data_IF_308925042693
#
_entry.id   IF_308925042693
#
_cell.length_a   1.000
_cell.length_b   1.000
_cell.length_c   1.000
_cell.angle_alpha   90.00
_cell.angle_beta   90.00
_cell.angle_gamma   90.00
#
_symmetry.space_group_name_H-M   'P 1'
#
loop_
_entity.id
_entity.type
_entity.pdbx_description
1 polymer ?
#
# COMPACT_ATOMS: atom_id res chain seq x y z
N UNK A 1 9.02 5.33 0.46
CA UNK A 1 7.35 6.05 0.28
C UNK A 1 7.02 6.33 -0.98
N UNK A 2 5.53 6.69 -1.83
CA UNK A 2 5.31 7.15 -3.04
C UNK A 2 5.90 8.15 -3.82
N UNK A 3 5.35 9.42 -2.71
CA UNK A 3 5.70 10.41 -3.16
C UNK A 3 6.86 11.09 -3.70
N UNK A 4 7.70 10.85 -2.82
CA UNK A 4 9.48 10.92 -2.88
C UNK A 4 10.34 9.82 -3.50
N UNK A 5 10.69 8.62 -3.27
CA UNK A 5 11.08 7.71 -3.72
C UNK A 5 10.80 6.77 -4.45
N UNK A 6 9.01 6.92 -5.13
CA UNK A 6 9.05 6.04 -6.32
C UNK A 6 9.24 6.38 -7.22
N UNK A 7 8.81 7.54 -7.73
CA UNK A 7 9.24 8.30 -8.65
C UNK A 7 10.61 8.99 -9.02
N UNK A 8 10.89 8.95 -10.36
CA UNK A 8 11.94 9.12 -10.67
C UNK A 8 13.44 8.36 -10.14
N UNK A 9 12.76 7.41 -8.88
CA UNK A 9 13.22 6.35 -8.71
C UNK A 9 13.28 5.21 -9.05
N UNK A 10 12.65 4.14 -8.15
CA UNK A 10 11.79 3.04 -8.46
C UNK A 10 10.97 2.92 -9.98
N UNK A 11 10.24 3.51 -10.06
CA UNK A 11 9.47 4.31 -11.30
C UNK A 11 9.41 5.63 -12.19
N UNK A 12 10.40 5.09 -13.48
CA UNK A 12 10.58 6.39 -14.35
C UNK A 12 10.28 5.88 -15.68
N UNK A 13 9.18 5.72 -16.21
CA UNK A 13 9.21 5.72 -17.61
C UNK A 13 9.45 6.15 -18.56
N UNK A 14 9.89 5.69 -19.55
CA UNK A 14 10.74 6.32 -20.82
C UNK A 14 12.20 6.45 -20.50
N UNK A 15 12.66 6.21 -18.98
CA UNK A 15 14.08 6.18 -18.91
C UNK A 15 14.51 4.89 -19.56
N UNK A 16 15.45 5.08 -20.49
CA UNK A 16 16.44 3.73 -21.07
C UNK A 16 16.37 2.31 -20.58
N UNK A 17 16.60 2.55 -19.23
CA UNK A 17 16.86 1.21 -18.11
C UNK A 17 15.14 0.39 -17.44
N UNK A 18 14.34 1.32 -17.61
CA UNK A 18 13.07 0.92 -17.48
C UNK A 18 12.00 -0.43 -18.05
N UNK A 19 11.41 -1.10 -17.57
CA UNK A 19 10.44 -2.69 -18.27
C UNK A 19 9.43 -1.44 -18.62
N UNK A 20 8.85 -2.25 -19.27
CA UNK A 20 7.41 -2.08 -20.22
C UNK A 20 6.49 -1.26 -19.12
N UNK A 21 6.53 -1.50 -17.39
CA UNK A 21 5.77 -0.83 -16.63
C UNK A 21 6.57 0.13 -16.15
N UNK A 22 7.70 0.56 -16.90
CA UNK A 22 8.20 2.01 -16.28
C UNK A 22 8.90 1.69 -14.90
N UNK A 23 9.34 0.39 -14.57
CA UNK A 23 9.92 0.30 -13.81
C UNK A 23 11.55 0.33 -13.87
N UNK A 24 12.59 0.58 -13.24
CA UNK A 24 13.70 0.69 -13.37
C UNK A 24 14.59 -0.92 -12.63
N UNK A 25 14.85 -1.76 -14.29
CA UNK A 25 15.47 -2.67 -14.17
C UNK A 25 16.50 -2.67 -13.46
N UNK A 26 17.63 -1.98 -13.65
CA UNK A 26 19.20 -1.84 -12.70
C UNK A 26 18.63 -1.64 -11.08
N UNK A 27 17.52 -1.07 -10.62
CA UNK A 27 16.69 -0.81 -9.01
C UNK A 27 16.40 -1.89 -8.75
N UNK A 28 15.51 -2.64 -9.52
CA UNK A 28 15.14 -4.32 -9.86
C UNK A 28 16.57 -5.37 -9.15
N UNK A 29 17.19 -4.99 -10.15
CA UNK A 29 18.60 -6.38 -10.08
C UNK A 29 19.56 -5.59 -8.65
N UNK A 30 19.60 -4.29 -8.07
CA UNK A 30 19.74 -4.06 -7.22
C UNK A 30 19.10 -4.75 -5.46
N UNK A 31 18.34 -4.44 -5.58
CA UNK A 31 17.20 -4.99 -4.42
C UNK A 31 17.29 -6.59 -4.40
N UNK A 32 17.69 -7.18 -5.68
CA UNK A 32 17.59 -8.83 -5.90
C UNK A 32 18.80 -9.43 -4.88
N UNK A 33 19.96 -8.35 -5.65
CA UNK A 33 21.58 -8.39 -5.20
C UNK A 33 21.27 -8.21 -3.73
N UNK A 34 20.52 -7.61 -2.98
CA UNK A 34 20.29 -7.32 -1.66
C UNK A 34 19.73 -8.60 -1.00
N UNK A 35 18.75 -9.44 -1.33
CA UNK A 35 18.47 -10.07 -1.23
C UNK A 35 17.02 -9.83 -0.32
N UNK A 36 15.86 -9.12 -0.89
CA UNK A 36 15.25 -8.17 0.46
C UNK A 36 13.92 -8.89 0.22
N UNK A 37 13.82 -9.44 1.94
CA UNK A 37 13.27 -10.25 1.62
C UNK A 37 11.25 -9.40 1.91
N UNK A 38 11.29 -8.51 1.55
CA UNK A 38 9.72 -7.51 2.29
C UNK A 38 9.95 -6.27 2.24
N UNK A 39 8.92 -5.62 1.28
CA UNK A 39 9.25 -4.18 1.87
C UNK A 39 7.76 -4.09 2.02
N UNK A 40 7.80 -2.45 2.45
CA UNK A 40 6.56 -2.06 3.29
C UNK A 40 5.98 -1.24 2.14
N UNK A 41 4.31 -1.56 1.91
CA UNK A 41 3.48 -0.40 1.26
C UNK A 41 2.92 -0.04 1.71
N UNK A 42 2.16 1.58 1.62
CA UNK A 42 2.64 2.23 0.75
C UNK A 42 3.64 3.27 1.12
N UNK A 43 4.20 3.00 2.80
CA UNK A 43 5.22 3.29 3.06
C UNK A 43 5.04 3.91 4.37
N UNK A 44 5.78 5.11 5.43
CA UNK A 44 5.89 5.59 6.47
C UNK A 44 4.64 6.40 6.72
N UNK A 45 5.31 7.65 6.74
CA UNK A 45 4.35 9.16 7.09
C UNK A 45 3.29 9.11 6.18
N UNK A 46 3.22 8.48 4.65
CA UNK A 46 2.64 8.61 3.83
C UNK A 46 1.28 8.29 4.04
N UNK A 47 1.37 7.04 5.07
CA UNK A 47 0.10 6.13 5.04
C UNK A 47 -0.91 6.90 6.01
N UNK A 48 -0.54 7.56 6.57
CA UNK A 48 -1.69 8.52 7.10
C UNK A 48 -2.86 9.27 6.69
N UNK A 49 -2.33 9.62 5.43
CA UNK A 49 -2.82 10.29 4.49
C UNK A 49 -3.68 9.33 3.14
N UNK A 50 -3.17 8.39 3.63
CA UNK A 50 -3.25 7.45 1.77
C UNK A 50 -4.92 7.19 2.12
N UNK A 51 -5.60 7.36 0.47
CA UNK A 51 -6.75 6.68 0.70
C UNK A 51 -6.45 5.78 -0.95
N UNK A 52 -6.07 4.53 -0.50
CA UNK A 52 -5.88 3.01 -0.96
C UNK A 52 -7.14 2.85 -2.34
N UNK A 53 -8.31 2.88 -2.29
CA UNK A 53 -9.13 3.44 -3.30
C UNK A 53 -8.78 4.36 -4.45
N UNK A 54 -8.12 5.56 -4.33
CA UNK A 54 -7.70 6.60 -5.57
C UNK A 54 -5.80 6.10 -6.29
N UNK A 55 -5.78 4.23 -5.83
CA UNK A 55 -4.71 4.04 -6.22
C UNK A 55 -4.50 2.35 -7.22
N UNK A 56 -6.21 2.55 -6.60
CA UNK A 56 -6.26 1.18 -7.82
C UNK A 56 -7.21 1.62 -8.89
N UNK A 57 -7.51 0.53 -9.87
CA UNK A 57 -8.31 0.92 -10.98
C UNK A 57 -7.58 1.49 -12.72
N UNK A 58 -7.92 1.91 -13.40
CA UNK A 58 -7.08 2.44 -14.53
C UNK A 58 -6.71 4.00 -13.63
N UNK A 59 -4.90 4.00 -14.37
CA UNK A 59 -4.25 4.76 -13.47
C UNK A 59 -4.68 6.38 -13.88
N UNK A 60 -5.47 6.57 -15.47
CA UNK A 60 -6.05 7.71 -15.60
C UNK A 60 -6.62 8.38 -15.61
N UNK A 61 -7.82 7.30 -14.44
CA UNK A 61 -9.28 7.92 -13.96
C UNK A 61 -8.88 8.02 -11.86
N UNK A 62 -7.40 8.05 -11.64
CA UNK A 62 -7.08 8.42 -10.44
C UNK A 62 -6.61 9.41 -10.14
N UNK A 63 -7.18 10.13 -9.08
CA UNK A 63 -7.17 11.56 -8.47
C UNK A 63 -5.61 12.08 -8.32
N UNK A 64 -5.51 13.17 -8.41
CA UNK A 64 -4.08 13.45 -7.88
C UNK A 64 -4.41 13.78 -6.68
N UNK A 65 -3.73 14.05 -5.37
CA UNK A 65 -3.88 14.21 -4.13
C UNK A 65 -2.57 15.35 -3.65
N UNK A 66 -2.82 15.83 -2.71
CA UNK A 66 -1.93 16.66 -2.12
C UNK A 66 -1.31 15.91 -0.82
N UNK A 67 -0.11 15.35 -1.12
CA UNK A 67 0.48 14.14 -0.18
C UNK A 67 0.81 15.49 1.18
N UNK A 68 0.39 15.05 2.63
CA UNK A 68 0.69 16.46 3.22
C UNK A 68 1.62 15.46 4.46
N UNK A 69 2.04 14.59 4.47
CA UNK A 69 3.41 14.87 4.99
C UNK A 69 4.66 15.33 4.81
N UNK A 70 5.25 15.49 3.41
CA UNK A 70 6.04 15.83 2.66
C UNK A 70 5.75 16.79 1.68
N UNK A 71 4.04 17.50 2.00
CA UNK A 71 3.58 18.62 1.17
C UNK A 71 4.28 18.02 -0.63
N UNK A 72 4.11 17.51 -1.13
CA UNK A 72 4.19 17.01 -2.25
C UNK A 72 3.02 16.49 -3.34
N UNK A 73 2.74 16.33 -4.87
CA UNK A 73 1.71 15.74 -5.79
C UNK A 73 2.12 14.76 -5.46
N UNK A 74 1.20 13.65 -5.02
CA UNK A 74 0.54 12.08 -5.56
C UNK A 74 0.24 12.37 -6.32
N UNK A 75 0.74 11.96 -7.52
CA UNK A 75 -0.51 11.40 -8.87
C UNK A 75 -0.96 9.81 -9.32
N UNK A 76 -0.56 8.79 -7.98
CA UNK A 76 -1.03 7.58 -8.20
C UNK A 76 -1.43 6.82 -9.33
N UNK A 77 0.16 7.00 -9.97
CA UNK A 77 0.73 6.46 -11.15
C UNK A 77 1.05 5.06 -10.87
N UNK A 78 2.06 5.37 -9.47
CA UNK A 78 2.45 3.65 -8.72
C UNK A 78 1.11 3.66 -7.73
N UNK A 79 0.33 2.37 -8.07
CA UNK A 79 -0.78 2.04 -7.24
C UNK A 79 -0.24 0.66 -6.33
N UNK A 80 -1.54 0.39 -6.11
CA UNK A 80 -1.25 -0.92 -5.08
C UNK A 80 -0.96 -2.30 -5.97
N UNK A 81 -1.44 -2.37 -7.17
CA UNK A 81 -1.50 -3.29 -8.62
C UNK A 81 0.07 -3.21 -8.95
N UNK A 82 0.36 -1.74 -9.58
CA UNK A 82 1.78 -1.60 -10.01
C UNK A 82 3.43 -2.38 -8.80
N UNK A 83 2.75 -1.61 -7.52
CA UNK A 83 3.57 -1.57 -6.83
C UNK A 83 3.70 -3.45 -6.25
N UNK A 84 2.71 -4.53 -6.51
CA UNK A 84 3.10 -6.03 -6.40
C UNK A 84 3.77 -6.52 -7.28
N UNK A 85 3.44 -6.03 -8.84
CA UNK A 85 4.40 -5.93 -9.71
C UNK A 85 6.03 -5.88 -9.81
N UNK A 86 6.40 -4.95 -9.14
CA UNK A 86 6.97 -4.50 -8.93
C UNK A 86 7.63 -5.27 -7.45
N UNK A 87 7.20 -5.50 -6.75
CA UNK A 87 7.58 -6.13 -5.50
C UNK A 87 8.19 -7.82 -5.93
N UNK A 88 7.03 -8.44 -6.73
CA UNK A 88 7.17 -9.74 -7.69
C UNK A 88 8.36 -9.41 -8.49
N UNK A 89 8.70 -8.83 -9.30
CA UNK A 89 9.65 -8.83 -10.09
C UNK A 89 11.32 -8.79 -9.21
N UNK A 90 11.30 -8.06 -8.07
CA UNK A 90 12.24 -7.81 -7.01
C UNK A 90 12.66 -8.74 -6.27
N UNK A 91 11.50 -9.91 -6.28
CA UNK A 91 11.10 -11.62 -5.73
C UNK A 91 11.49 -10.66 -4.04
N UNK A 92 10.12 -9.81 -3.66
CA UNK A 92 10.21 -9.52 -2.54
C UNK A 92 8.77 -9.64 -2.10
N UNK A 93 8.22 -9.92 -0.60
CA UNK A 93 6.96 -9.82 -0.48
C UNK A 93 6.75 -8.57 -0.20
N UNK A 94 5.14 -8.51 0.41
CA UNK A 94 4.58 -7.04 0.22
C UNK A 94 4.16 -7.32 2.14
N UNK A 95 4.74 -6.07 2.67
CA UNK A 95 3.80 -5.50 4.19
C UNK A 95 3.30 -4.80 4.03
N UNK A 96 1.89 -4.92 3.73
CA UNK A 96 0.96 -3.98 4.15
C UNK A 96 0.93 -2.54 5.07
N UNK A 97 0.60 -1.66 4.92
CA UNK A 97 0.25 -0.71 6.11
C UNK A 97 -1.45 0.13 5.25
N UNK A 98 -2.19 -0.01 6.63
CA UNK A 98 -3.44 0.37 7.05
C UNK A 98 -3.33 2.15 7.35
N UNK A 99 -4.21 2.69 6.84
CA UNK A 99 -4.41 4.16 7.64
C UNK A 99 -5.01 3.91 8.37
N UNK A 100 -4.14 4.14 9.59
CA UNK A 100 -5.07 4.55 11.30
C UNK A 100 -4.68 5.67 11.57
N UNK A 101 -3.92 6.52 10.96
CA UNK A 101 -4.00 8.12 11.53
C UNK A 101 -5.84 9.00 11.10
N UNK A 102 -5.78 9.34 9.54
CA UNK A 102 -7.19 9.71 9.17
C UNK A 102 -8.34 9.21 8.98
N UNK A 103 -8.20 7.29 8.85
CA UNK A 103 -9.14 6.17 8.74
C UNK A 103 -9.45 5.64 9.82
N UNK A 104 -9.38 4.78 9.86
CA UNK A 104 -9.53 3.06 11.10
C UNK A 104 -9.93 1.75 10.50
N UNK A 105 -10.79 1.43 11.14
CA UNK A 105 -11.30 -0.35 10.87
C UNK A 105 -11.84 -0.95 9.79
N UNK A 106 -12.97 0.13 9.26
CA UNK A 106 -13.75 0.05 8.33
C UNK A 106 -12.91 -0.32 7.30
N UNK A 107 -11.73 1.09 6.99
CA UNK A 107 -10.98 1.49 6.05
C UNK A 107 -9.75 0.27 5.51
N UNK A 108 -9.59 -0.34 6.89
CA UNK A 108 -8.63 -1.43 7.37
C UNK A 108 -9.09 -2.48 6.62
N UNK A 109 -10.31 -3.12 6.71
CA UNK A 109 -10.81 -4.25 6.47
C UNK A 109 -11.46 -4.17 5.13
N UNK A 110 -11.98 -3.32 4.24
CA UNK A 110 -11.99 -2.75 3.11
C UNK A 110 -11.01 -3.03 2.28
N UNK A 111 -9.74 -2.76 2.26
CA UNK A 111 -8.05 -2.51 2.12
C UNK A 111 -7.96 -4.50 1.81
N UNK A 112 -7.63 -5.22 3.12
CA UNK A 112 -8.27 -6.78 3.16
C UNK A 112 -8.83 -7.19 2.51
N UNK A 113 -10.31 -6.98 2.21
CA UNK A 113 -11.18 -7.72 1.36
C UNK A 113 -10.79 -7.17 -0.33
N UNK A 114 -10.47 -6.34 -0.55
CA UNK A 114 -9.98 -6.05 -1.89
C UNK A 114 -8.68 -6.71 -2.29
N UNK A 115 -7.60 -6.63 -0.99
CA UNK A 115 -6.31 -7.85 -1.43
C UNK A 115 -6.54 -9.06 -1.13
N UNK A 116 -7.47 -9.74 -0.45
CA UNK A 116 -6.98 -11.38 0.28
C UNK A 116 -8.33 -11.86 -0.14
N UNK A 117 -9.45 -11.28 -0.46
CA UNK A 117 -10.91 -11.96 -0.61
C UNK A 117 -11.04 -12.47 -2.15
N UNK A 118 -11.81 -13.94 -1.87
CA UNK A 118 -11.52 -14.58 -3.34
C UNK A 118 -12.35 -13.88 -4.28
N UNK A 119 -13.65 -13.61 -4.12
CA UNK A 119 -14.75 -12.58 -4.74
C UNK A 119 -15.68 -12.95 -4.02
N UNK A 120 -17.17 -12.42 -5.01
CA UNK A 120 -18.45 -12.43 -4.73
C UNK A 120 -19.05 -11.38 -3.38
N UNK A 121 -18.25 -10.31 -3.37
CA UNK A 121 -18.42 -9.46 -2.07
C UNK A 121 -17.26 -7.99 -2.70
N UNK A 122 -18.00 -6.89 -2.44
CA UNK A 122 -18.07 -5.58 -3.00
C UNK A 122 -16.25 -4.76 -3.37
N UNK A 123 -15.43 -5.33 -2.74
CA UNK A 123 -14.11 -5.23 -2.67
C UNK A 123 -13.50 -6.13 -3.58
N UNK A 124 -13.72 -7.51 -3.06
CA UNK A 124 -12.98 -8.29 -3.91
C UNK A 124 -13.36 -8.49 -5.56
N UNK A 125 -14.74 -7.98 -5.69
CA UNK A 125 -15.56 -8.55 -6.92
C UNK A 125 -14.69 -6.79 -7.97
N UNK A 126 -14.64 -5.73 -6.81
CA UNK A 126 -13.51 -4.29 -7.44
C UNK A 126 -12.69 -4.73 -8.18
N UNK A 127 -11.81 -5.64 -7.16
CA UNK A 127 -10.47 -5.60 -8.14
C UNK A 127 -10.59 -6.37 -9.10
N UNK A 128 -11.31 -7.41 -9.15
CA UNK A 128 -11.37 -8.61 -9.53
C UNK A 128 -11.87 -7.46 -11.57
N UNK A 129 -12.50 -6.61 -11.40
CA UNK A 129 -13.36 -5.44 -12.49
C UNK A 129 -11.73 -4.86 -12.86
N UNK A 130 -10.85 -4.41 -11.49
CA UNK A 130 -9.38 -3.95 -12.14
C UNK A 130 -8.59 -5.06 -13.06
N UNK A 131 -8.88 -5.93 -13.21
CA UNK A 131 -7.73 -6.71 -13.92
C UNK A 131 -7.42 -7.86 -13.17
N UNK A 132 -7.53 -7.75 -11.85
CA UNK A 132 -6.37 -8.89 -10.71
C UNK A 132 -7.35 -9.68 -10.47
N UNK A 133 -7.52 -11.00 -10.69
CA UNK A 133 -8.63 -11.98 -10.63
C UNK A 133 -8.43 -12.36 -9.67
N UNK A 134 -7.00 -13.26 -9.16
CA UNK A 134 -6.79 -13.61 -8.13
C UNK A 134 -6.54 -13.06 -7.06
N UNK A 135 -6.32 -12.96 -5.09
CA UNK A 135 -5.87 -12.63 -4.39
C UNK A 135 -4.66 -12.01 -4.50
N UNK A 136 -4.36 -11.45 -4.04
CA UNK A 136 -2.56 -10.63 -3.92
C UNK A 136 -2.42 -11.56 -2.63
N UNK A 137 -3.19 -11.70 -1.65
CA UNK A 137 -2.57 -12.74 -0.49
C UNK A 137 -0.95 -12.30 0.13
N UNK A 138 -1.59 -10.91 0.33
CA UNK A 138 -0.82 -10.36 1.38
C UNK A 138 -0.73 -10.62 3.48
N UNK A 139 0.59 -11.31 3.57
CA UNK A 139 0.11 -11.67 4.94
C UNK A 139 0.47 -10.94 6.50
N UNK A 140 1.77 -10.03 5.65
CA UNK A 140 2.10 -8.66 6.92
C UNK A 140 1.43 -7.81 6.69
N UNK A 141 0.81 -6.95 7.90
CA UNK A 141 0.18 -6.15 7.83
C UNK A 141 0.46 -5.37 9.36
N UNK A 142 0.83 -4.02 8.94
CA UNK A 142 1.10 -3.00 9.55
C UNK A 142 -0.19 -2.09 9.96
N UNK A 143 -0.24 -1.82 11.47
CA UNK A 143 -1.41 -1.17 12.58
C UNK A 143 -0.96 0.38 11.94
N UNK A 144 -1.25 1.13 10.97
CA UNK A 144 -0.61 2.35 11.12
C UNK A 144 1.06 2.84 10.91
N UNK A 145 1.50 3.97 11.06
CA UNK A 145 3.06 4.48 11.16
C UNK A 145 3.27 5.20 12.44
N UNK A 146 3.91 5.29 13.01
CA UNK A 146 4.18 5.99 14.10
C UNK A 146 3.86 6.92 14.74
N UNK A 147 2.10 6.35 15.28
CA UNK A 147 0.83 6.75 15.37
C UNK A 147 0.86 7.44 16.89
N UNK A 148 2.25 7.14 17.59
CA UNK A 148 2.54 8.50 19.18
C UNK A 148 3.64 9.28 18.64
N UNK A 149 3.62 9.78 17.06
CA UNK A 149 4.39 10.67 17.12
C UNK A 149 4.16 11.99 16.63
N UNK A 150 4.57 13.63 17.65
CA UNK A 150 3.31 14.44 17.50
C UNK A 150 3.57 14.82 15.80
N UNK A 151 4.35 14.60 15.20
CA UNK A 151 4.48 14.99 13.60
C UNK A 151 3.41 14.03 12.66
N UNK A 152 2.61 13.33 13.07
CA UNK A 152 2.36 11.98 12.33
C UNK A 152 0.83 13.06 12.29
N UNK A 153 0.25 12.72 11.00
CA UNK A 153 -1.11 13.29 10.76
C UNK A 153 -2.11 11.42 11.59
N UNK A 154 -2.80 12.56 12.66
CA UNK A 154 -4.05 11.84 13.03
C UNK A 154 -3.32 10.78 14.30
N UNK A 155 -2.06 11.72 14.75
CA UNK A 155 -1.24 10.41 15.90
C UNK A 155 -2.00 10.58 17.05
N UNK A 156 -1.61 9.54 18.15
CA UNK A 156 -2.74 9.05 18.90
C UNK A 156 -1.76 8.98 20.12
N UNK A 157 -2.28 9.05 21.50
CA UNK A 157 -1.73 9.02 22.65
C UNK A 157 -2.06 7.26 22.62
N UNK A 158 -0.98 6.17 23.79
CA UNK A 158 -0.60 4.90 23.95
C UNK A 158 -1.91 4.44 23.50
N UNK A 159 -2.76 4.51 24.64
CA UNK A 159 -4.09 3.71 24.98
C UNK A 159 -5.45 4.10 23.89
N UNK A 160 -5.35 5.22 22.74
CA UNK A 160 -6.07 5.58 21.82
C UNK A 160 -5.64 4.93 20.74
N UNK A 161 -4.42 4.89 20.69
CA UNK A 161 -3.76 3.82 19.51
C UNK A 161 -3.67 2.17 19.74
N UNK A 162 -3.50 1.72 21.32
CA UNK A 162 -3.60 0.61 21.50
C UNK A 162 -5.12 -0.33 21.31
N UNK A 163 -5.96 0.69 21.81
CA UNK A 163 -7.45 0.38 21.31
C UNK A 163 -7.98 0.18 19.69
N UNK A 164 -7.50 1.02 19.07
CA UNK A 164 -7.76 1.07 17.73
C UNK A 164 -7.38 0.01 17.06
N UNK A 165 -5.34 0.04 17.32
CA UNK A 165 -4.78 -1.28 16.59
C UNK A 165 -5.35 -2.56 17.03
N UNK A 166 -5.96 -2.90 18.35
CA UNK A 166 -6.55 -3.71 18.68
C UNK A 166 -7.80 -4.21 18.16
N UNK A 167 -8.44 -3.44 17.98
CA UNK A 167 -9.66 -3.81 17.05
C UNK A 167 -9.66 -3.88 15.98
N UNK A 168 -9.09 -3.06 15.51
CA UNK A 168 -8.64 -3.01 13.60
C UNK A 168 -7.95 -4.59 13.59
N UNK A 169 -6.94 -5.14 14.31
CA UNK A 169 -6.69 -6.23 14.29
C UNK A 169 -7.54 -7.62 14.40
N UNK A 170 -8.22 -7.54 15.24
CA UNK A 170 -9.93 -8.64 15.43
C UNK A 170 -10.66 -8.38 14.54
N UNK A 171 -10.62 -7.76 13.51
CA UNK A 171 -11.79 -7.26 12.87
C UNK A 171 -10.91 -7.84 11.16
N UNK A 172 -9.85 -7.36 11.18
CA UNK A 172 -9.15 -7.94 9.75
C UNK A 172 -8.96 -9.42 10.21
N UNK A 173 -8.81 -10.04 11.00
CA UNK A 173 -8.41 -11.40 11.60
C UNK A 173 -10.25 -12.17 11.18
N UNK A 174 -11.34 -11.61 10.96
CA UNK A 174 -11.99 -12.29 11.07
C UNK A 174 -12.80 -12.21 9.14
N UNK A 175 -12.34 -11.42 8.37
CA UNK A 175 -11.89 -11.61 7.33
C UNK A 175 -10.85 -12.49 6.56
N UNK A 176 -9.45 -12.53 7.04
CA UNK A 176 -8.94 -13.59 6.92
C UNK A 176 -7.68 -13.56 8.09
N UNK A 177 -8.03 -14.91 8.77
CA UNK A 177 -7.33 -15.14 9.73
C UNK A 177 -5.59 -15.83 9.78
N UNK A 178 -5.63 -16.15 8.63
CA UNK A 178 -3.87 -16.14 8.51
C UNK A 178 -3.30 -14.91 8.43
N UNK A 179 -3.44 -14.00 7.88
CA UNK A 179 -2.69 -12.64 8.17
C UNK A 179 -1.84 -12.11 9.37
N UNK A 180 -0.67 -11.80 9.37
CA UNK A 180 0.49 -11.09 10.93
C UNK A 180 0.30 -10.01 10.84
#
# INVERSE_FOLDING_TARGET
HLGRAVYDGIYQPGHPLSNADGFRKDVIDLVKELDVPIVRYPGGNFVSNFYWEDSVGPVEERPHRLELAWKSLEKNEVGLHEFKKWADAANSEVMMAVNLGTRGITDACNLLEYCNHPGGTKYSDLRIKHGQKDPYGFKTWCLGNEMDGPWQIGHKTMDEYGRLAEETAKAMKLIDPSIE
#
